data_IF_173737667469
#
_entry.id   IF_173737667469
#
_cell.length_a   1.000
_cell.length_b   1.000
_cell.length_c   1.000
_cell.angle_alpha   90.00
_cell.angle_beta   90.00
_cell.angle_gamma   90.00
#
_symmetry.space_group_name_H-M   'P 1'
#
loop_
_entity.id
_entity.type
_entity.pdbx_description
1 polymer ?
#
# COMPACT_ATOMS: atom_id res chain seq x y z
N UNK A 1 3.31 2.06 -13.31
CA UNK A 1 4.08 2.03 -12.56
C UNK A 1 5.80 2.22 -13.04
N UNK A 2 6.13 1.88 -14.27
CA UNK A 2 7.77 2.16 -14.71
C UNK A 2 7.56 3.06 -15.11
N UNK A 3 6.59 4.15 -15.44
CA UNK A 3 6.96 5.38 -15.94
C UNK A 3 7.67 6.58 -15.11
N UNK A 4 8.35 7.34 -15.71
CA UNK A 4 8.75 8.12 -14.50
C UNK A 4 7.95 9.69 -13.99
N UNK A 5 7.67 9.76 -12.73
CA UNK A 5 7.01 11.11 -12.68
C UNK A 5 8.18 11.91 -12.47
N UNK A 6 8.68 12.63 -13.04
CA UNK A 6 10.14 13.65 -12.48
C UNK A 6 11.38 13.14 -12.73
N UNK A 7 11.86 12.55 -11.86
CA UNK A 7 13.14 12.18 -12.05
C UNK A 7 13.18 10.33 -11.77
N UNK A 8 12.11 9.82 -11.52
CA UNK A 8 11.91 8.43 -10.98
C UNK A 8 10.78 7.38 -11.22
N UNK A 9 10.46 6.61 -11.43
CA UNK A 9 9.47 5.37 -11.88
C UNK A 9 8.47 5.81 -10.28
N UNK A 10 7.14 5.96 -10.85
CA UNK A 10 6.11 6.31 -10.22
C UNK A 10 5.71 5.44 -8.25
N UNK A 11 6.55 4.12 -8.99
CA UNK A 11 6.26 3.03 -7.75
C UNK A 11 7.47 3.36 -6.72
N UNK A 12 8.46 4.54 -6.49
CA UNK A 12 9.60 4.35 -6.00
C UNK A 12 9.33 5.72 -5.15
N UNK A 13 8.34 6.61 -5.48
CA UNK A 13 7.74 7.77 -4.48
C UNK A 13 7.17 7.01 -3.34
N UNK A 14 5.99 6.09 -3.22
CA UNK A 14 5.84 4.86 -1.99
C UNK A 14 6.90 4.47 -1.59
N UNK A 15 7.60 3.44 -2.08
CA UNK A 15 8.34 2.69 -1.53
C UNK A 15 9.64 3.19 -0.97
N UNK A 16 10.37 4.19 -1.76
CA UNK A 16 11.11 4.56 -1.02
C UNK A 16 11.20 5.32 0.98
N UNK A 17 9.91 6.03 0.95
CA UNK A 17 8.81 6.48 1.97
C UNK A 17 9.03 5.09 2.92
N UNK A 18 8.43 4.07 2.55
CA UNK A 18 8.45 2.62 3.27
C UNK A 18 9.40 2.29 3.86
N UNK A 19 10.57 2.38 3.02
CA UNK A 19 11.86 1.85 3.06
C UNK A 19 12.28 2.38 4.74
N UNK A 20 12.56 3.93 4.73
CA UNK A 20 12.84 4.72 5.41
C UNK A 20 12.06 4.42 6.37
N UNK A 21 11.02 4.26 6.48
CA UNK A 21 10.26 3.86 7.91
C UNK A 21 10.74 3.15 8.17
N UNK A 22 10.88 1.67 7.81
CA UNK A 22 11.13 0.91 8.53
C UNK A 22 12.42 0.31 8.81
N UNK A 23 13.54 1.16 8.57
CA UNK A 23 14.83 1.35 8.75
C UNK A 23 14.87 2.60 10.51
N UNK A 24 13.80 2.75 10.64
CA UNK A 24 13.85 3.75 11.50
C UNK A 24 12.61 3.11 12.48
N UNK A 25 12.05 2.20 12.19
CA UNK A 25 10.81 0.96 13.50
C UNK A 25 11.43 -0.18 12.55
N UNK A 26 11.82 -1.14 13.44
CA UNK A 26 12.44 -2.64 13.05
C UNK A 26 11.25 -3.58 13.56
N UNK A 27 9.93 -2.98 14.04
CA UNK A 27 8.66 -3.68 14.02
C UNK A 27 8.39 -3.49 12.52
N UNK A 28 8.26 -2.91 11.97
CA UNK A 28 7.57 -3.17 10.55
C UNK A 28 8.68 -3.77 9.47
N UNK A 29 7.84 -3.99 8.12
CA UNK A 29 9.11 -4.96 7.16
C UNK A 29 7.90 -4.71 5.67
N UNK A 30 9.27 -4.40 4.53
CA UNK A 30 8.66 -4.10 3.61
C UNK A 30 8.78 -5.43 2.46
N UNK A 31 7.44 -5.84 2.11
CA UNK A 31 7.08 -6.71 0.75
C UNK A 31 6.57 -6.37 -0.81
N UNK A 32 7.81 -6.68 -1.16
CA UNK A 32 7.23 -5.86 -2.85
C UNK A 32 6.65 -6.74 -3.33
N UNK A 33 5.40 -7.02 -4.30
CA UNK A 33 4.91 -7.85 -4.54
C UNK A 33 4.68 -7.28 -5.83
N UNK A 34 5.43 -7.93 -7.06
CA UNK A 34 4.66 -7.21 -8.42
C UNK A 34 5.49 -8.31 -9.83
N UNK A 35 4.47 -7.83 -10.52
CA UNK A 35 4.32 -8.92 -11.75
C UNK A 35 5.47 -8.67 -12.94
N UNK A 36 6.09 -7.18 -12.40
CA UNK A 36 7.43 -7.02 -13.50
C UNK A 36 8.54 -6.98 -13.23
N UNK A 37 9.27 -7.79 -13.83
CA UNK A 37 10.89 -8.16 -13.80
C UNK A 37 12.02 -7.14 -13.87
N UNK A 38 11.54 -6.00 -14.50
CA UNK A 38 12.38 -4.84 -14.06
C UNK A 38 12.07 -4.32 -12.91
N UNK A 39 11.02 -4.15 -12.01
CA UNK A 39 11.14 -3.51 -10.98
C UNK A 39 11.72 -4.03 -9.49
N UNK A 40 11.64 -5.55 -10.19
CA UNK A 40 12.81 -6.82 -9.14
C UNK A 40 13.70 -6.66 -9.63
N UNK A 41 14.58 -6.32 -10.56
CA UNK A 41 15.85 -5.93 -10.65
C UNK A 41 16.22 -4.58 -10.43
N UNK A 42 15.33 -3.63 -9.86
CA UNK A 42 15.69 -2.63 -9.98
C UNK A 42 15.60 -2.28 -8.41
N UNK A 43 14.94 -2.84 -7.64
CA UNK A 43 14.75 -3.25 -6.01
C UNK A 43 16.04 -4.24 -5.59
N UNK A 44 16.32 -4.58 -6.09
CA UNK A 44 17.43 -6.12 -5.95
C UNK A 44 18.22 -6.07 -4.94
N UNK A 45 18.81 -4.68 -4.42
CA UNK A 45 19.80 -3.89 -3.13
C UNK A 45 18.82 -3.61 -1.84
N UNK A 46 17.48 -3.40 -2.41
CA UNK A 46 16.81 -2.47 -1.69
C UNK A 46 16.58 -3.63 -0.21
N UNK A 47 16.70 -2.78 1.33
CA UNK A 47 16.14 -3.90 2.41
C UNK A 47 14.87 -4.09 1.99
N UNK A 48 14.64 -4.77 1.45
CA UNK A 48 12.81 -5.35 1.11
C UNK A 48 12.77 -6.85 0.88
N UNK A 49 12.00 -7.28 0.88
CA UNK A 49 11.44 -8.83 0.70
C UNK A 49 10.59 -8.73 -0.53
N UNK A 50 11.44 -9.32 -1.61
CA UNK A 50 10.31 -8.94 -3.18
C UNK A 50 10.19 -10.33 -3.55
N UNK A 51 8.99 -10.59 -4.28
CA UNK A 51 8.02 -11.30 -4.98
C UNK A 51 7.42 -11.15 -5.80
N UNK A 52 7.99 -11.93 -6.85
CA UNK A 52 7.36 -11.71 -8.59
C UNK A 52 6.11 -12.71 -8.14
N UNK A 53 5.08 -12.35 -8.49
CA UNK A 53 3.69 -13.11 -8.93
C UNK A 53 3.11 -12.28 -9.99
N UNK A 54 3.57 -13.59 -11.09
CA UNK A 54 2.77 -13.57 -12.37
C UNK A 54 1.33 -13.28 -12.09
N UNK A 55 0.59 -13.73 -11.65
CA UNK A 55 -1.00 -13.67 -11.37
C UNK A 55 -1.39 -12.69 -10.79
N UNK A 56 -0.64 -11.81 -10.06
CA UNK A 56 -0.99 -10.21 -10.39
C UNK A 56 -1.65 -9.48 -11.45
N UNK A 57 -1.36 -10.23 -12.54
CA UNK A 57 -2.24 -9.71 -13.84
C UNK A 57 -3.35 -10.15 -13.90
N UNK A 58 -3.93 -11.59 -13.14
CA UNK A 58 -5.56 -11.48 -12.94
C UNK A 58 -6.24 -10.93 -11.99
N UNK A 59 -5.93 -9.46 -11.17
CA UNK A 59 -6.33 -8.90 -10.44
C UNK A 59 -5.45 -8.94 -8.93
N UNK A 60 -5.90 -8.02 -8.25
CA UNK A 60 -5.36 -7.28 -6.82
C UNK A 60 -4.72 -8.54 -5.97
N UNK A 61 -6.02 -9.54 -6.16
CA UNK A 61 -6.36 -10.85 -4.84
C UNK A 61 -5.34 -11.54 -4.82
N UNK A 62 -4.51 -11.69 -6.01
CA UNK A 62 -3.21 -12.86 -6.37
C UNK A 62 -1.83 -11.70 -5.99
N UNK A 63 -1.61 -10.97 -5.78
CA UNK A 63 -0.73 -9.83 -4.95
C UNK A 63 -0.95 -9.87 -3.22
N UNK A 64 -2.02 -9.80 -2.73
CA UNK A 64 -2.58 -9.92 -1.48
C UNK A 64 -1.94 -10.99 -0.60
N UNK A 65 -2.73 -12.22 -1.94
CA UNK A 65 -2.43 -13.68 -1.10
C UNK A 65 -0.46 -13.96 -0.98
N UNK A 66 0.17 -13.99 -2.71
CA UNK A 66 1.51 -13.60 -2.54
C UNK A 66 1.92 -12.50 -1.38
N UNK A 67 1.81 -11.50 -0.60
CA UNK A 67 2.34 -10.54 0.42
C UNK A 67 2.11 -11.27 1.73
N UNK A 68 0.69 -11.99 1.64
CA UNK A 68 0.22 -12.49 3.17
C UNK A 68 1.52 -13.73 3.47
N UNK A 69 1.56 -14.72 2.33
CA UNK A 69 2.42 -15.92 2.27
C UNK A 69 3.91 -15.84 2.81
N UNK A 70 4.52 -14.27 1.98
CA UNK A 70 5.48 -14.05 2.14
C UNK A 70 6.00 -13.23 3.88
N UNK A 71 5.05 -13.03 4.37
CA UNK A 71 4.52 -12.36 5.79
C UNK A 71 4.63 -13.61 6.74
N UNK A 72 5.26 -14.34 6.99
CA UNK A 72 5.11 -15.70 7.60
C UNK A 72 4.32 -15.37 8.78
N UNK A 73 4.94 -14.95 10.03
CA UNK A 73 4.41 -14.66 11.08
C UNK A 73 4.21 -13.57 11.86
N UNK A 74 3.72 -12.56 10.56
CA UNK A 74 3.41 -11.19 10.97
C UNK A 74 1.99 -10.99 11.47
N UNK A 75 1.58 -10.61 12.64
CA UNK A 75 0.52 -10.24 13.57
C UNK A 75 -0.47 -9.02 12.79
N UNK A 76 0.21 -8.24 11.87
CA UNK A 76 -0.96 -7.34 11.01
C UNK A 76 -0.19 -7.24 9.65
N UNK A 77 -1.09 -6.77 8.72
CA UNK A 77 -0.90 -6.36 7.21
C UNK A 77 -1.60 -5.20 6.97
N UNK A 78 -0.35 -4.56 6.71
CA UNK A 78 -1.14 -3.36 6.23
C UNK A 78 -0.53 -2.95 3.89
N UNK A 79 -1.44 -2.98 3.05
CA UNK A 79 -1.85 -2.90 2.36
C UNK A 79 -1.63 -1.88 0.96
N UNK A 80 -0.55 -1.40 0.60
CA UNK A 80 0.08 -0.12 0.28
C UNK A 80 -0.19 -0.49 -1.02
N UNK A 81 -1.10 0.51 -2.15
CA UNK A 81 -0.50 0.67 -3.36
C UNK A 81 0.32 1.30 -3.93
N UNK A 82 0.85 1.77 -4.99
CA UNK A 82 2.02 2.16 -5.95
C UNK A 82 1.85 3.45 -6.56
N UNK A 83 0.24 3.41 -6.97
CA UNK A 83 0.25 4.26 -7.75
C UNK A 83 -0.46 6.19 -6.81
N UNK A 84 -0.22 5.76 -5.51
CA UNK A 84 -0.28 7.05 -5.31
C UNK A 84 1.21 7.52 -4.60
N UNK A 85 1.48 8.14 -5.53
CA UNK A 85 3.07 8.79 -5.52
C UNK A 85 2.76 10.21 -4.26
N UNK A 86 2.11 10.61 -4.45
CA UNK A 86 1.63 11.98 -3.37
C UNK A 86 1.66 11.47 -2.19
N UNK A 87 0.84 10.26 -1.49
CA UNK A 87 1.21 10.48 -0.17
C UNK A 87 2.39 10.69 1.09
N UNK A 88 2.03 11.67 1.71
CA UNK A 88 3.34 12.38 2.27
C UNK A 88 3.95 11.06 3.43
N UNK A 89 5.48 10.45 3.66
CA UNK A 89 6.13 10.16 4.92
C UNK A 89 5.09 10.24 6.35
N UNK A 90 4.93 11.57 6.70
CA UNK A 90 4.22 12.01 7.58
C UNK A 90 2.89 10.86 8.06
N UNK A 91 2.26 10.97 6.76
CA UNK A 91 1.28 10.79 6.83
C UNK A 91 0.86 8.80 7.03
N UNK A 92 1.48 8.37 6.59
CA UNK A 92 2.37 6.80 6.72
C UNK A 92 2.76 6.03 7.87
N UNK A 93 4.10 7.37 8.38
CA UNK A 93 4.14 6.99 9.92
C UNK A 93 2.90 7.41 10.98
N UNK A 94 1.90 8.39 10.95
CA UNK A 94 1.46 8.28 11.49
C UNK A 94 -0.10 7.83 11.34
N UNK A 95 -0.51 6.86 10.21
CA UNK A 95 -1.49 5.81 10.04
C UNK A 95 -0.86 4.92 10.96
N UNK A 96 0.38 4.13 10.65
CA UNK A 96 1.08 3.06 11.28
C UNK A 96 0.83 3.46 13.04
N UNK A 97 1.27 4.50 13.17
CA UNK A 97 1.71 4.22 14.66
C UNK A 97 0.13 4.68 15.39
N UNK A 98 -0.90 4.90 14.40
CA UNK A 98 -1.97 5.20 15.40
C UNK A 98 -2.83 3.64 15.38
N UNK A 99 -2.32 2.84 14.51
CA UNK A 99 -3.18 1.42 13.89
C UNK A 99 -2.23 0.77 15.06
N UNK A 100 -1.07 0.24 15.30
CA UNK A 100 0.15 0.21 16.06
C UNK A 100 -0.48 0.18 17.46
N UNK A 101 -0.18 1.78 17.94
CA UNK A 101 -0.33 1.85 19.60
C UNK A 101 -2.08 1.91 19.84
N UNK A 102 -2.85 1.57 18.87
CA UNK A 102 -4.00 1.48 19.37
C UNK A 102 -4.73 0.19 19.52
N UNK A 103 -3.89 -0.82 19.19
CA UNK A 103 -3.65 -2.00 18.71
C UNK A 103 -4.99 -2.56 17.71
N UNK A 104 -5.16 -1.51 16.62
CA UNK A 104 -6.57 -1.93 15.87
C UNK A 104 -6.77 -3.05 15.42
N UNK A 105 -7.12 -3.84 15.08
CA UNK A 105 -7.84 -5.22 14.20
C UNK A 105 -7.88 -4.60 13.24
N UNK A 106 -8.52 -3.90 12.32
CA UNK A 106 -9.15 -3.35 10.94
C UNK A 106 -8.82 -1.56 10.70
N UNK A 107 -8.61 -1.27 9.61
CA UNK A 107 -8.90 0.25 9.05
C UNK A 107 -8.35 0.70 8.11
N UNK A 108 -8.36 2.06 8.08
CA UNK A 108 -7.93 2.36 6.72
C UNK A 108 -7.56 4.31 7.08
N UNK A 109 -7.06 4.57 5.68
CA UNK A 109 -6.77 5.41 5.92
C UNK A 109 -8.12 6.31 4.94
N UNK A 110 -8.74 7.64 5.10
CA UNK A 110 -9.94 8.03 4.02
C UNK A 110 -9.71 9.71 3.93
N UNK A 111 -10.49 10.30 3.13
CA UNK A 111 -10.64 11.65 3.11
C UNK A 111 -12.22 12.03 3.91
N UNK A 112 -12.93 13.19 3.84
CA UNK A 112 -14.15 13.16 4.31
C UNK A 112 -14.83 12.30 3.09
N UNK A 113 -15.26 11.87 1.94
CA UNK A 113 -15.83 11.26 1.19
C UNK A 113 -15.95 9.68 0.92
N UNK A 114 -13.93 9.64 0.61
CA UNK A 114 -13.93 8.01 0.49
C UNK A 114 -12.97 7.47 1.43
N UNK A 115 -12.65 5.92 1.22
CA UNK A 115 -11.67 4.78 2.10
C UNK A 115 -10.76 4.76 1.14
N UNK A 116 -9.89 5.03 1.54
CA UNK A 116 -8.72 5.04 1.04
C UNK A 116 -7.38 4.15 1.23
N UNK A 117 -6.24 4.26 0.66
CA UNK A 117 -5.02 3.32 0.62
C UNK A 117 -4.38 3.69 1.58
N UNK A 118 -3.75 2.98 2.37
CA UNK A 118 -3.39 1.83 3.03
C UNK A 118 -4.13 1.54 3.74
N UNK A 119 -4.85 0.07 3.83
CA UNK A 119 -5.54 -0.58 4.48
C UNK A 119 -4.77 -1.69 5.26
N UNK A 120 -5.10 -1.44 6.82
CA UNK A 120 -4.57 -2.26 7.70
C UNK A 120 -5.25 -3.49 7.98
N UNK A 121 -5.37 -4.70 8.79
CA UNK A 121 -5.69 -5.88 9.16
C UNK A 121 -4.77 -6.22 10.20
N UNK A 122 -5.58 -6.95 10.85
CA UNK A 122 -4.67 -8.07 11.91
C UNK A 122 -4.70 -9.46 11.39
N UNK A 123 -4.13 -10.31 11.90
CA UNK A 123 -3.69 -11.54 11.22
C UNK A 123 -5.61 -12.29 11.72
N UNK A 124 -6.47 -11.87 12.30
CA UNK A 124 -7.45 -12.51 12.55
C UNK A 124 -8.43 -12.57 11.06
N UNK A 125 -8.04 -11.36 10.10
CA UNK A 125 -8.02 -11.58 8.91
C UNK A 125 -7.45 -12.39 8.24
N UNK A 126 -6.57 -12.87 8.37
CA UNK A 126 -5.89 -13.69 7.29
C UNK A 126 -6.57 -14.81 6.39
N UNK A 127 -7.44 -15.47 6.94
CA UNK A 127 -8.61 -16.26 6.24
C UNK A 127 -9.13 -15.60 5.32
N UNK A 128 -10.00 -14.88 5.17
CA UNK A 128 -10.65 -13.87 4.56
C UNK A 128 -9.74 -12.93 3.42
N UNK A 129 -8.85 -12.48 3.69
CA UNK A 129 -7.75 -11.61 2.96
C UNK A 129 -7.43 -13.51 1.67
N UNK A 130 -7.10 -14.52 2.57
CA UNK A 130 -6.49 -15.61 1.43
C UNK A 130 -7.60 -15.59 0.39
N UNK A 131 -8.87 -15.85 0.88
CA UNK A 131 -10.15 -16.44 0.23
C UNK A 131 -10.63 -15.17 -0.88
N UNK A 132 -9.93 -13.82 -1.15
CA UNK A 132 -10.32 -12.79 -1.72
C UNK A 132 -10.29 -13.21 -3.32
N UNK A 133 -10.81 -13.27 -4.70
CA UNK A 133 -10.58 -13.24 -5.77
C UNK A 133 -10.64 -12.44 -7.20
N UNK A 134 -9.94 -12.63 -7.82
CA UNK A 134 -9.93 -11.23 -9.08
C UNK A 134 -9.71 -10.28 -8.76
N UNK A 135 -10.28 -9.24 -9.12
CA UNK A 135 -9.84 -7.93 -9.02
C UNK A 135 -10.42 -7.12 -7.65
N UNK A 136 -10.69 -8.10 -6.38
CA UNK A 136 -10.63 -7.78 -5.30
C UNK A 136 -10.28 -7.43 -3.95
N UNK A 137 -9.68 -6.41 -4.07
CA UNK A 137 -8.82 -6.16 -2.95
C UNK A 137 -9.28 -5.98 -1.55
N UNK A 138 -8.42 -5.79 -0.44
CA UNK A 138 -8.62 -5.27 0.87
C UNK A 138 -10.21 -4.72 1.22
N UNK A 139 -10.27 -3.67 1.05
CA UNK A 139 -11.61 -2.67 0.95
C UNK A 139 -13.02 -3.40 0.82
N UNK A 140 -12.96 -4.35 0.11
CA UNK A 140 -14.46 -5.64 0.29
C UNK A 140 -14.63 -5.95 1.63
N UNK A 141 -13.15 -6.97 2.41
CA UNK A 141 -13.33 -6.87 3.88
C UNK A 141 -13.04 -5.91 4.47
N UNK A 142 -12.64 -4.82 4.71
CA UNK A 142 -13.09 -4.06 5.33
C UNK A 142 -14.37 -2.70 5.09
N UNK A 143 -15.04 -3.12 4.26
CA UNK A 143 -17.00 -2.43 4.30
C UNK A 143 -17.91 -3.77 4.71
N UNK A 144 -17.29 -4.83 4.57
CA UNK A 144 -17.94 -6.02 5.20
C UNK A 144 -17.81 -6.15 6.68
N UNK A 145 -16.67 -5.16 7.44
CA UNK A 145 -16.73 -5.08 8.64
C UNK A 145 -16.17 -3.61 9.27
N UNK A 146 -16.87 -3.06 8.18
CA UNK A 146 -17.03 -1.46 8.97
C UNK A 146 -17.17 -0.65 10.37
N UNK A 147 -18.09 -1.92 11.00
CA UNK A 147 -18.54 -1.66 12.14
C UNK A 147 -17.17 -1.85 13.25
N UNK A 148 -16.16 -2.53 13.01
CA UNK A 148 -15.10 -2.48 13.69
C UNK A 148 -13.79 -1.55 13.42
N UNK A 149 -14.08 -1.02 11.87
CA UNK A 149 -13.18 -0.49 11.07
C UNK A 149 -12.84 0.76 12.35
N UNK A 150 -11.34 1.52 12.08
CA UNK A 150 -10.64 2.32 12.81
C UNK A 150 -10.62 3.27 11.17
N UNK A 151 -10.42 4.61 11.42
CA UNK A 151 -10.00 5.84 10.25
C UNK A 151 -9.33 6.55 10.84
N UNK A 152 -8.20 6.88 10.23
CA UNK A 152 -7.71 7.97 10.24
C UNK A 152 -7.76 8.52 8.83
N UNK A 153 -8.00 9.99 8.93
CA UNK A 153 -8.58 11.12 8.63
C UNK A 153 -6.92 11.87 7.83
N UNK A 154 -6.93 11.50 6.65
CA UNK A 154 -6.30 12.62 5.59
C UNK A 154 -5.56 14.11 5.58
N UNK A 155 -4.95 14.63 5.93
CA UNK A 155 -4.77 16.01 5.60
C UNK A 155 -5.61 16.50 4.39
N UNK A 156 -4.60 16.20 3.46
CA UNK A 156 -4.62 16.83 1.79
C UNK A 156 -5.44 15.18 0.87
N UNK A 157 -6.43 15.39 0.38
CA UNK A 157 -6.99 14.54 -0.41
C UNK A 157 -6.32 14.29 -1.50
N UNK A 158 -5.31 14.74 -1.96
CA UNK A 158 -4.52 14.74 -2.97
C UNK A 158 -3.69 13.37 -2.79
N UNK A 159 -3.22 13.31 -1.23
CA UNK A 159 -2.94 11.92 -1.29
C UNK A 159 -2.80 10.68 -1.22
N UNK A 160 -4.02 10.48 -1.68
CA UNK A 160 -4.98 9.25 -1.81
C UNK A 160 -5.15 9.32 -3.40
N UNK A 161 -4.81 10.54 -3.90
CA UNK A 161 -4.95 10.29 -5.51
C UNK A 161 -4.44 9.13 -5.97
N UNK A 162 -4.77 8.02 -7.23
CA UNK A 162 -4.12 7.43 -7.51
C UNK A 162 -3.98 7.75 -9.03
N UNK A 163 -2.54 7.86 -9.90
CA UNK A 163 -2.48 7.95 -11.12
C UNK A 163 -2.43 7.38 -12.30
N UNK A 164 -3.54 7.18 -12.81
CA UNK A 164 -3.64 6.43 -13.68
C UNK A 164 -3.33 6.34 -15.41
N UNK A 165 -3.73 7.72 -15.77
CA UNK A 165 -3.77 7.89 -17.21
C UNK A 165 -2.72 9.30 -16.93
N UNK A 166 -1.82 9.31 -18.23
CA UNK A 166 -0.85 10.22 -18.54
C UNK A 166 -1.27 11.42 -18.43
N UNK A 167 -2.74 12.01 -18.61
CA UNK A 167 -3.15 13.61 -18.42
C UNK A 167 -3.53 13.88 -16.80
N UNK A 168 -3.70 12.96 -16.04
CA UNK A 168 -3.47 13.39 -14.45
C UNK A 168 -1.99 13.76 -13.96
N UNK A 169 -1.05 12.53 -14.79
CA UNK A 169 0.56 12.90 -14.59
C UNK A 169 0.74 14.28 -15.00
N UNK A 170 0.69 14.43 -16.11
CA UNK A 170 0.82 15.86 -16.32
C UNK A 170 0.14 17.00 -15.60
N UNK A 171 -0.89 17.08 -15.36
CA UNK A 171 -1.57 18.15 -14.22
C UNK A 171 -0.64 18.42 -13.08
N UNK A 172 -0.46 17.33 -12.16
CA UNK A 172 0.62 16.89 -11.06
C UNK A 172 1.45 17.59 -11.40
N UNK A 173 2.42 17.31 -12.40
CA UNK A 173 3.77 18.09 -12.68
C UNK A 173 3.80 19.35 -12.76
N UNK A 174 2.51 19.96 -13.59
CA UNK A 174 2.02 21.50 -13.36
C UNK A 174 1.69 21.78 -12.29
N UNK A 175 1.42 21.53 -11.50
CA UNK A 175 0.70 22.18 -10.16
C UNK A 175 2.04 22.30 -9.19
N UNK A 176 3.46 22.07 -9.53
CA UNK A 176 4.44 21.72 -8.53
C UNK A 176 5.48 22.68 -9.36
N UNK A 177 5.57 23.51 -10.45
CA UNK A 177 6.20 24.74 -10.80
C UNK A 177 5.68 26.02 -10.54
#
# INVERSE_FOLDING_TARGET
LLKNIQTKPMYRYGLDRLIDICKEKEEFEVIVITQYQEIMKQIQYDSVTTVFCKESQYGISWSIKAGIKAAKDADFYTFFVADQPNMKRETIERFLSFMAEGRYELGCVRTEEELGNPVWFSKKYKKELLSLTGDCGGKKILKKHIENARFFKVLEESELCDIDFPKEMQAMLAKRG
#
